data_IF_088394740517
#
_entry.id   IF_088394740517
#
_cell.length_a   1.000
_cell.length_b   1.000
_cell.length_c   1.000
_cell.angle_alpha   90.00
_cell.angle_beta   90.00
_cell.angle_gamma   90.00
#
_symmetry.space_group_name_H-M   'P 1'
#
loop_
_entity.id
_entity.type
_entity.pdbx_description
1 polymer ?
#
# COMPACT_ATOMS: atom_id res chain seq x y z
N UNK A 1 22.96 -4.92 -1.79
CA UNK A 1 21.52 -4.68 -0.73
C UNK A 1 20.80 -5.49 -0.58
N UNK A 2 20.88 -6.89 -1.46
CA UNK A 2 19.95 -8.17 -1.05
C UNK A 2 20.99 -8.98 -0.36
N UNK A 3 22.23 -9.00 -0.71
CA UNK A 3 23.46 -10.03 0.35
C UNK A 3 23.12 -9.43 1.70
N UNK A 4 23.04 -8.32 1.92
CA UNK A 4 22.98 -7.59 3.04
C UNK A 4 21.38 -7.48 4.03
N UNK A 5 20.60 -7.84 2.86
CA UNK A 5 19.20 -8.14 3.68
C UNK A 5 19.12 -9.87 4.30
N UNK A 6 19.66 -10.54 3.37
CA UNK A 6 20.28 -12.04 3.84
C UNK A 6 20.63 -12.56 4.73
N UNK A 7 22.03 -11.85 4.78
CA UNK A 7 22.63 -11.91 6.13
C UNK A 7 22.10 -11.66 7.13
N UNK A 8 21.43 -10.32 7.41
CA UNK A 8 20.26 -9.88 8.93
C UNK A 8 19.37 -10.74 9.23
N UNK A 9 18.79 -11.45 8.12
CA UNK A 9 17.67 -12.98 8.32
C UNK A 9 18.34 -14.08 8.53
N UNK A 10 19.42 -14.16 8.35
CA UNK A 10 19.92 -15.66 8.40
C UNK A 10 19.45 -16.01 7.13
N UNK A 11 19.36 -16.26 6.39
CA UNK A 11 18.49 -17.01 4.93
C UNK A 11 19.45 -16.81 3.74
N UNK A 12 19.26 -17.77 2.87
CA UNK A 12 19.96 -18.04 1.92
C UNK A 12 19.19 -17.31 0.54
N UNK A 13 17.82 -17.22 0.84
CA UNK A 13 16.87 -16.76 -0.39
C UNK A 13 15.49 -16.12 0.65
N UNK A 14 14.96 -15.25 -0.25
CA UNK A 14 13.79 -14.74 0.33
C UNK A 14 12.40 -15.10 -0.62
N UNK A 15 11.25 -15.26 -0.62
CA UNK A 15 10.15 -15.73 -1.52
C UNK A 15 9.85 -14.24 -2.35
N UNK A 16 9.63 -13.38 -1.59
CA UNK A 16 9.45 -11.77 -2.40
C UNK A 16 10.61 -10.47 -2.02
N UNK A 17 11.28 -10.33 -3.03
CA UNK A 17 11.80 -9.39 -2.63
C UNK A 17 11.45 -7.88 -3.63
N UNK A 18 11.05 -6.67 -3.02
CA UNK A 18 10.25 -5.57 -3.02
C UNK A 18 11.24 -4.59 -3.19
N UNK A 19 10.88 -3.84 -4.82
CA UNK A 19 11.61 -2.86 -4.84
C UNK A 19 10.84 -1.44 -3.83
N UNK A 20 11.45 -0.93 -3.23
CA UNK A 20 10.79 0.16 -2.09
C UNK A 20 10.11 0.93 -3.11
N UNK A 21 10.69 2.03 -3.83
CA UNK A 21 9.53 2.89 -4.45
C UNK A 21 10.64 3.19 -5.81
N UNK A 22 9.65 3.71 -6.69
CA UNK A 22 10.23 4.43 -8.04
C UNK A 22 10.76 5.17 -7.50
N UNK A 23 12.53 5.45 -8.35
CA UNK A 23 13.15 6.59 -8.29
C UNK A 23 13.05 7.75 -9.15
N UNK A 24 12.32 7.65 -10.26
CA UNK A 24 12.70 8.18 -11.70
C UNK A 24 13.83 8.53 -11.87
N UNK A 25 15.14 8.10 -11.88
CA UNK A 25 16.49 8.24 -11.92
C UNK A 25 16.74 7.15 -12.51
N UNK A 26 16.44 6.38 -12.25
CA UNK A 26 16.82 4.51 -12.99
C UNK A 26 16.15 4.13 -13.99
N UNK A 27 16.99 3.85 -14.85
CA UNK A 27 16.07 3.68 -15.96
C UNK A 27 15.53 2.51 -16.04
N UNK A 28 14.16 2.40 -16.62
CA UNK A 28 13.56 0.89 -16.25
C UNK A 28 14.15 -0.69 -16.71
N UNK A 29 15.07 0.12 -17.74
CA UNK A 29 15.71 -1.48 -18.33
C UNK A 29 16.61 -2.16 -16.86
N UNK A 30 17.37 -1.24 -16.37
CA UNK A 30 18.20 -1.12 -15.11
C UNK A 30 17.74 -1.67 -13.96
N UNK A 31 16.35 -1.42 -13.63
CA UNK A 31 15.90 -1.55 -12.65
C UNK A 31 15.45 -3.39 -13.20
N UNK A 32 14.86 -3.65 -14.30
CA UNK A 32 14.17 -5.00 -14.45
C UNK A 32 15.45 -5.93 -14.50
N UNK A 33 16.41 -5.81 -15.29
CA UNK A 33 17.90 -6.28 -15.55
C UNK A 33 18.37 -6.70 -13.92
N UNK A 34 18.48 -5.29 -13.37
CA UNK A 34 19.08 -5.69 -12.03
C UNK A 34 18.11 -6.70 -10.78
N UNK A 35 17.28 -6.47 -11.21
CA UNK A 35 16.06 -7.17 -10.37
C UNK A 35 16.02 -8.76 -10.82
N UNK A 36 15.99 -9.30 -12.14
CA UNK A 36 15.72 -10.39 -12.79
C UNK A 36 17.36 -11.24 -12.66
N UNK A 37 18.23 -10.56 -12.38
CA UNK A 37 19.53 -11.10 -12.11
C UNK A 37 19.66 -11.34 -10.46
N UNK A 38 18.92 -10.94 -9.44
CA UNK A 38 18.73 -11.35 -8.30
C UNK A 38 18.00 -12.71 -8.65
N UNK A 39 16.99 -12.70 -9.26
CA UNK A 39 16.09 -14.02 -9.35
C UNK A 39 16.81 -15.51 -9.92
N UNK A 40 17.40 -14.85 -10.82
CA UNK A 40 18.35 -15.52 -11.57
C UNK A 40 19.94 -16.54 -10.57
N UNK A 41 19.72 -15.07 -9.55
CA UNK A 41 20.75 -16.17 -8.78
C UNK A 41 20.38 -16.70 -7.43
N UNK A 42 19.32 -17.27 -7.62
CA UNK A 42 18.71 -17.70 -6.38
C UNK A 42 18.58 -17.33 -5.31
N UNK A 43 18.84 -15.90 -5.33
CA UNK A 43 18.50 -15.15 -4.27
C UNK A 43 17.27 -14.49 -3.27
N UNK A 44 16.27 -14.47 -4.83
CA UNK A 44 14.66 -14.12 -4.51
C UNK A 44 13.98 -14.92 -5.73
N UNK A 45 12.43 -15.44 -4.81
CA UNK A 45 11.84 -16.18 -6.19
C UNK A 45 11.24 -15.37 -6.54
N UNK A 46 10.68 -14.35 -6.48
CA UNK A 46 9.74 -13.13 -7.04
C UNK A 46 9.93 -11.68 -6.94
N UNK A 47 9.50 -11.01 -7.33
CA UNK A 47 9.92 -9.32 -7.35
C UNK A 47 8.54 -8.36 -7.29
N UNK A 48 8.16 -7.74 -6.04
CA UNK A 48 7.53 -7.02 -6.02
C UNK A 48 7.99 -5.36 -6.39
N UNK A 49 6.90 -4.58 -6.25
CA UNK A 49 7.31 -3.03 -6.45
C UNK A 49 6.57 -2.23 -5.44
N UNK A 50 7.05 -1.37 -4.48
CA UNK A 50 6.11 -0.67 -4.13
C UNK A 50 5.99 1.01 -4.09
N UNK A 51 5.29 1.83 -3.56
CA UNK A 51 5.08 2.86 -3.80
C UNK A 51 5.50 3.56 -5.48
N UNK A 52 4.78 2.98 -6.34
CA UNK A 52 4.37 3.55 -7.78
C UNK A 52 3.33 4.18 -8.28
N UNK A 53 3.34 4.64 -9.44
CA UNK A 53 1.60 4.55 -10.32
C UNK A 53 1.47 3.09 -10.98
N UNK A 54 0.08 3.36 -11.06
CA UNK A 54 0.00 1.82 -12.31
C UNK A 54 0.38 1.76 -13.49
N UNK A 55 0.65 2.57 -14.00
CA UNK A 55 1.59 3.19 -15.54
C UNK A 55 3.00 2.44 -15.14
N UNK A 56 3.33 2.98 -14.26
CA UNK A 56 4.50 2.72 -14.01
C UNK A 56 5.05 0.98 -14.03
N UNK A 57 4.33 0.31 -12.93
CA UNK A 57 4.45 -1.17 -13.04
C UNK A 57 4.40 -1.59 -14.66
N UNK A 58 2.65 -1.21 -14.97
CA UNK A 58 2.04 -1.74 -16.41
C UNK A 58 3.61 -1.66 -17.11
N UNK A 59 4.27 -0.46 -17.27
CA UNK A 59 5.28 -0.21 -18.44
C UNK A 59 6.57 -0.99 -18.00
N UNK A 60 6.75 -1.54 -16.87
CA UNK A 60 7.82 -2.50 -16.29
C UNK A 60 7.61 -3.67 -16.90
N UNK A 61 6.29 -3.97 -16.67
CA UNK A 61 5.88 -4.59 -16.71
C UNK A 61 6.31 -5.26 -18.24
N UNK A 62 5.23 -4.81 -19.19
CA UNK A 62 5.60 -4.40 -20.21
C UNK A 62 6.89 -5.01 -21.05
N UNK A 63 8.29 -4.06 -20.15
CA UNK A 63 9.90 -4.50 -20.41
C UNK A 63 10.05 -5.61 -20.18
N UNK A 64 9.67 -5.90 -19.17
CA UNK A 64 10.01 -7.02 -18.67
C UNK A 64 9.81 -8.50 -19.81
N UNK A 65 8.29 -8.76 -20.28
CA UNK A 65 7.92 -9.48 -21.18
C UNK A 65 8.63 -9.42 -22.40
N UNK A 66 9.06 -7.87 -23.14
CA UNK A 66 9.73 -7.89 -24.65
C UNK A 66 11.43 -8.28 -23.95
N UNK A 67 11.65 -8.45 -22.96
CA UNK A 67 13.17 -8.68 -22.44
C UNK A 67 13.42 -10.10 -22.50
N UNK A 68 11.96 -10.56 -21.97
CA UNK A 68 12.41 -11.75 -20.87
C UNK A 68 13.33 -11.70 -19.61
N UNK A 69 12.72 -10.08 -18.69
CA UNK A 69 12.70 -10.55 -17.72
C UNK A 69 11.75 -10.68 -16.60
N UNK A 70 12.09 -10.80 -15.56
CA UNK A 70 11.06 -11.12 -14.35
C UNK A 70 10.25 -9.70 -14.30
N UNK A 71 8.90 -10.70 -13.97
CA UNK A 71 7.66 -9.97 -14.13
C UNK A 71 7.45 -9.15 -12.40
N UNK A 72 7.10 -8.43 -12.04
CA UNK A 72 6.91 -7.83 -10.79
C UNK A 72 5.21 -8.31 -10.80
N UNK A 73 5.18 -9.17 -9.61
CA UNK A 73 4.22 -10.27 -9.10
C UNK A 73 3.38 -9.21 -8.02
N UNK A 74 3.84 -8.52 -7.44
CA UNK A 74 2.85 -8.10 -6.71
C UNK A 74 3.48 -5.88 -6.24
N UNK A 75 1.95 -5.42 -6.13
CA UNK A 75 2.21 -4.06 -5.48
C UNK A 75 2.19 -3.63 -3.96
N UNK A 76 3.23 -2.82 -3.55
CA UNK A 76 2.50 -2.65 -2.02
C UNK A 76 2.40 -1.42 -1.83
N UNK A 77 0.83 -0.90 -2.07
CA UNK A 77 0.53 0.67 -2.13
C UNK A 77 0.56 1.24 -0.77
N UNK A 78 0.25 2.28 -0.18
CA UNK A 78 -1.00 2.69 1.23
C UNK A 78 -2.37 2.86 0.58
N UNK A 79 -2.72 1.38 1.57
CA UNK A 79 -4.57 1.60 1.17
C UNK A 79 -5.32 1.06 2.24
N UNK A 80 -6.46 1.13 2.67
CA UNK A 80 -6.97 1.10 3.84
C UNK A 80 -8.39 1.91 3.54
N UNK A 81 -9.43 1.84 4.27
CA UNK A 81 -10.67 2.15 4.23
C UNK A 81 -10.79 3.79 4.44
N UNK A 82 -9.75 3.81 5.40
CA UNK A 82 -10.22 6.02 4.83
C UNK A 82 -9.04 6.26 4.19
N UNK A 83 -8.25 5.45 3.16
CA UNK A 83 -7.67 5.72 2.09
C UNK A 83 -7.63 4.89 0.72
N UNK A 84 -8.02 5.43 -0.18
CA UNK A 84 -8.78 4.71 -1.34
C UNK A 84 -8.05 4.52 -2.25
N UNK A 85 -6.98 5.97 -2.12
CA UNK A 85 -6.67 6.32 -4.12
C UNK A 85 -6.35 5.31 -4.77
N UNK A 86 -5.83 3.81 -4.41
CA UNK A 86 -5.28 2.99 -5.03
C UNK A 86 -6.81 2.33 -6.13
N UNK A 87 -7.77 2.69 -5.82
CA UNK A 87 -9.15 1.82 -6.59
C UNK A 87 -9.36 3.01 -7.84
N UNK A 88 -8.51 3.63 -8.05
CA UNK A 88 -8.99 4.51 -9.32
C UNK A 88 -7.89 3.73 -10.47
N UNK A 89 -7.21 3.58 -10.31
CA UNK A 89 -5.95 2.21 -11.43
C UNK A 89 -5.50 1.45 -10.91
N UNK A 90 -4.43 1.41 -9.43
CA UNK A 90 -4.51 0.01 -9.31
C UNK A 90 -4.81 -1.10 -8.54
N UNK A 91 -5.90 -0.72 -8.40
CA UNK A 91 -6.96 -2.22 -7.77
C UNK A 91 -7.32 -2.77 -8.95
N UNK A 92 -7.91 -1.80 -10.43
CA UNK A 92 -8.37 -2.57 -11.29
C UNK A 92 -7.25 -3.21 -11.94
N UNK A 93 -5.87 -2.31 -12.54
CA UNK A 93 -4.88 -2.87 -12.82
C UNK A 93 -4.44 -4.14 -12.22
N UNK A 94 -4.02 -4.73 -11.38
CA UNK A 94 -3.79 -5.78 -10.38
C UNK A 94 -4.82 -7.11 -10.82
N UNK A 95 -6.24 -6.08 -10.61
CA UNK A 95 -7.44 -7.34 -10.86
C UNK A 95 -6.88 -8.03 -12.27
N UNK A 96 -6.98 -7.46 -13.56
CA UNK A 96 -6.98 -7.82 -14.59
C UNK A 96 -5.69 -8.43 -14.67
N UNK A 97 -4.42 -7.90 -14.30
CA UNK A 97 -3.03 -8.67 -14.63
C UNK A 97 -2.53 -9.28 -13.97
N UNK A 98 -3.42 -10.10 -12.73
CA UNK A 98 -3.20 -11.22 -11.97
C UNK A 98 -2.28 -10.77 -10.68
N UNK A 99 -1.87 -9.35 -10.79
CA UNK A 99 -0.71 -8.61 -9.64
C UNK A 99 -1.41 -8.69 -8.20
N UNK A 100 -0.67 -9.34 -6.81
CA UNK A 100 -1.38 -9.11 -5.61
C UNK A 100 -0.85 -7.77 -4.93
N UNK A 101 -2.13 -7.42 -4.89
CA UNK A 101 -1.98 -6.56 -3.81
C UNK A 101 -1.83 -6.68 -2.18
N UNK A 102 -0.64 -6.26 -1.60
CA UNK A 102 -0.42 -6.01 -0.04
C UNK A 102 0.11 -5.08 0.15
N UNK A 103 -0.93 -4.39 0.80
CA UNK A 103 -0.78 -2.80 1.32
C UNK A 103 -0.17 -2.58 2.27
N UNK A 104 0.23 -1.72 2.67
CA UNK A 104 1.08 -1.03 4.22
C UNK A 104 0.20 -0.14 4.69
N UNK A 105 0.12 0.36 5.96
CA UNK A 105 -0.51 0.95 6.63
C UNK A 105 -2.18 0.53 6.32
N UNK A 106 -2.68 -0.73 6.81
CA UNK A 106 -3.98 -1.74 6.86
C UNK A 106 -4.59 -1.14 7.73
N UNK A 107 -4.26 -0.39 9.05
CA UNK A 107 -5.21 0.42 10.15
C UNK A 107 -5.20 2.23 10.33
N UNK A 108 -4.61 2.96 9.37
CA UNK A 108 -4.27 3.95 9.10
C UNK A 108 -3.46 4.85 10.57
N UNK A 109 -2.44 4.24 10.68
CA UNK A 109 -2.09 4.34 12.20
C UNK A 109 -2.63 4.02 13.21
N UNK A 110 -3.12 3.22 13.23
CA UNK A 110 -4.25 2.79 14.18
C UNK A 110 -5.36 3.89 14.44
N UNK A 111 -5.97 4.69 13.41
CA UNK A 111 -7.14 5.26 13.76
C UNK A 111 -8.21 4.79 13.15
N UNK A 112 -7.87 3.13 12.47
CA UNK A 112 -9.49 2.19 12.46
C UNK A 112 -9.49 1.06 13.33
N UNK A 113 -8.66 1.37 14.56
CA UNK A 113 -8.65 0.27 15.76
C UNK A 113 -9.11 1.56 16.83
N UNK A 114 -9.37 2.41 16.96
CA UNK A 114 -10.25 2.79 18.02
C UNK A 114 -11.96 3.86 17.55
N UNK A 115 -12.22 4.32 18.87
CA UNK A 115 -13.20 5.03 18.53
C UNK A 115 -12.49 6.38 18.26
N UNK A 116 -12.90 7.54 17.30
CA UNK A 116 -12.93 8.91 17.37
C UNK A 116 -12.73 9.92 18.98
N UNK A 117 -11.72 10.22 19.24
CA UNK A 117 -11.50 10.76 20.29
C UNK A 117 -11.21 9.99 21.74
N UNK A 118 -11.20 8.96 21.19
CA UNK A 118 -10.21 8.26 22.27
C UNK A 118 -8.98 8.22 22.06
N UNK A 119 -8.11 8.86 23.75
CA UNK A 119 -6.79 9.34 24.00
C UNK A 119 -5.58 8.52 23.18
N UNK A 120 -5.05 9.26 22.21
CA UNK A 120 -3.49 9.19 21.94
C UNK A 120 -3.08 8.07 22.86
N UNK A 121 -2.01 7.28 22.08
CA UNK A 121 -1.51 6.15 22.26
C UNK A 121 -0.41 7.02 22.66
N UNK A 122 0.95 7.21 23.46
CA UNK A 122 2.20 8.53 22.74
C UNK A 122 2.63 8.21 22.15
N UNK A 123 2.51 6.90 21.31
CA UNK A 123 2.89 6.78 19.71
C UNK A 123 2.15 7.95 18.30
N UNK A 124 0.78 7.63 19.05
CA UNK A 124 -0.26 8.64 17.91
C UNK A 124 0.55 10.53 18.28
N UNK A 125 0.49 10.26 19.65
CA UNK A 125 1.15 11.66 20.04
C UNK A 125 2.59 12.02 18.83
N UNK A 126 3.49 11.48 18.93
CA UNK A 126 4.81 11.39 18.68
C UNK A 126 4.82 11.43 17.30
N UNK A 127 4.03 10.64 16.42
CA UNK A 127 3.68 9.95 15.19
C UNK A 127 3.70 10.88 13.96
N UNK A 128 4.30 12.57 13.56
CA UNK A 128 4.58 13.25 12.77
C UNK A 128 4.17 12.76 11.45
N UNK A 129 4.28 11.90 11.47
CA UNK A 129 4.49 10.87 9.68
C UNK A 129 2.31 10.69 9.74
N UNK A 130 2.07 10.08 10.61
CA UNK A 130 0.89 9.64 10.36
C UNK A 130 -0.06 11.26 10.78
N UNK A 131 0.03 12.21 11.52
CA UNK A 131 -0.54 13.62 11.19
C UNK A 131 -0.47 14.11 9.87
N UNK A 132 0.81 13.91 9.47
CA UNK A 132 0.91 14.24 7.59
C UNK A 132 -0.29 13.84 6.83
N UNK A 133 0.02 12.37 6.56
CA UNK A 133 -0.83 11.88 6.00
C UNK A 133 -2.16 11.87 6.55
N UNK A 134 -3.13 11.92 7.14
CA UNK A 134 -4.36 11.83 7.78
C UNK A 134 -5.37 13.02 8.45
N UNK A 135 -4.37 14.14 8.94
CA UNK A 135 -5.12 15.20 9.46
C UNK A 135 -5.45 16.32 8.55
N UNK A 136 -5.28 16.34 7.75
CA UNK A 136 -6.42 17.29 6.53
C UNK A 136 -7.57 16.71 6.32
N UNK A 137 -8.33 14.76 6.28
CA UNK A 137 -9.35 15.10 6.69
C UNK A 137 -9.76 14.12 7.29
N UNK A 138 -9.17 14.19 8.55
CA UNK A 138 -10.15 14.08 10.11
C UNK A 138 -11.46 13.90 10.07
N UNK A 139 -12.17 14.79 10.29
CA UNK A 139 -13.25 15.33 10.17
C UNK A 139 -14.47 14.03 8.69
N UNK A 140 -13.81 13.89 8.37
CA UNK A 140 -14.29 13.46 6.95
C UNK A 140 -14.41 11.71 7.44
N UNK A 141 -13.13 11.33 7.95
CA UNK A 141 -12.62 10.10 8.18
C UNK A 141 -13.61 9.67 9.43
N UNK A 142 -13.31 10.42 10.35
CA UNK A 142 -14.47 10.15 11.56
C UNK A 142 -15.63 9.76 11.47
N UNK A 143 -15.85 9.85 10.40
CA UNK A 143 -17.41 9.48 9.70
C UNK A 143 -17.67 7.87 9.57
N UNK A 144 -16.35 7.35 8.74
CA UNK A 144 -16.34 6.02 8.33
C UNK A 144 -15.35 5.28 9.73
N UNK A 145 -14.68 5.84 10.96
CA UNK A 145 -14.19 5.22 11.98
C UNK A 145 -15.48 5.12 13.06
N UNK A 146 -16.66 5.91 12.81
CA UNK A 146 -17.68 5.67 13.49
C UNK A 146 -18.32 4.60 13.15
N UNK A 147 -18.76 4.24 11.47
CA UNK A 147 -19.20 2.85 11.46
C UNK A 147 -18.46 1.85 11.48
N UNK A 148 -17.01 2.06 11.29
CA UNK A 148 -16.61 0.56 11.99
C UNK A 148 -16.56 0.28 13.46
N UNK A 149 -16.58 1.59 14.19
CA UNK A 149 -16.83 1.22 15.81
C UNK A 149 -18.33 0.30 16.04
N UNK A 150 -19.07 0.87 15.11
CA UNK A 150 -20.79 0.39 14.90
C UNK A 150 -20.96 -1.01 14.76
N UNK A 151 -19.95 -1.27 13.54
CA UNK A 151 -19.71 -2.91 13.21
C UNK A 151 -19.46 -3.44 13.83
N UNK A 152 -18.44 -3.09 14.92
CA UNK A 152 -17.47 -3.73 15.80
C UNK A 152 -18.48 -4.03 17.09
N UNK A 153 -18.84 -3.19 17.51
CA UNK A 153 -20.13 -3.66 18.49
C UNK A 153 -21.49 -4.75 18.37
N UNK A 154 -21.96 -4.87 16.44
CA UNK A 154 -22.99 -5.30 16.31
C UNK A 154 -22.49 -7.00 15.87
N UNK A 155 -20.93 -6.60 15.85
CA UNK A 155 -20.59 -8.55 15.40
C UNK A 155 -20.42 -8.89 17.09
N UNK A 156 -19.94 -7.93 17.63
CA UNK A 156 -18.97 -8.58 19.15
C UNK A 156 -17.32 -8.46 19.00
N UNK A 157 -16.87 -7.73 17.91
CA UNK A 157 -15.57 -8.31 17.67
C UNK A 157 -14.57 -6.53 17.80
N UNK A 158 -13.20 -6.55 17.69
CA UNK A 158 -12.60 -5.32 17.37
C UNK A 158 -12.93 -4.29 16.42
N UNK A 159 -12.76 -3.17 16.69
CA UNK A 159 -12.72 -2.28 14.80
C UNK A 159 -11.38 -2.69 14.33
N UNK A 160 -10.30 -3.50 15.19
CA UNK A 160 -9.11 -3.77 13.89
C UNK A 160 -9.78 -4.76 13.02
N UNK A 161 -10.56 -5.79 13.68
CA UNK A 161 -11.45 -7.20 12.94
C UNK A 161 -11.96 -6.77 11.93
N UNK A 162 -13.34 -5.83 12.17
CA UNK A 162 -13.73 -4.85 10.73
C UNK A 162 -12.82 -4.64 9.90
N UNK A 163 -11.75 -3.87 10.42
CA UNK A 163 -11.02 -2.50 9.47
C UNK A 163 -10.32 -3.83 8.33
N UNK A 164 -10.03 -4.94 9.31
CA UNK A 164 -8.90 -5.87 8.21
C UNK A 164 -9.71 -6.60 7.52
N UNK A 165 -11.30 -7.31 8.04
CA UNK A 165 -12.06 -7.93 7.22
C UNK A 165 -12.70 -7.71 5.92
N UNK A 166 -12.93 -5.97 5.76
CA UNK A 166 -13.41 -4.96 4.63
C UNK A 166 -12.33 -4.93 3.54
N UNK A 167 -10.76 -4.96 4.08
CA UNK A 167 -9.71 -4.80 4.00
C UNK A 167 -8.95 -5.96 2.61
N UNK A 168 -9.84 -7.11 3.43
CA UNK A 168 -8.99 -8.65 2.82
C UNK A 168 -10.10 -8.79 1.59
N UNK A 169 -11.40 -7.87 1.60
CA UNK A 169 -12.30 -8.43 0.46
C UNK A 169 -11.51 -7.70 -0.72
N UNK A 170 -10.54 -6.71 -1.13
CA UNK A 170 -9.68 -5.92 -2.06
C UNK A 170 -8.71 -6.29 -2.04
N UNK A 171 -8.15 -7.21 -1.28
CA UNK A 171 -6.67 -7.21 -1.09
C UNK A 171 -6.25 -8.85 -1.04
N UNK A 172 -4.81 -9.25 -1.59
CA UNK A 172 -4.56 -10.36 -1.55
C UNK A 172 -3.61 -10.69 0.18
N UNK A 173 -2.96 -9.65 0.53
CA UNK A 173 -2.76 -10.24 1.82
C UNK A 173 -2.20 -8.46 2.65
N UNK A 174 -2.72 -7.84 3.43
CA UNK A 174 -2.37 -6.56 3.74
C UNK A 174 -1.16 -7.08 4.72
N UNK A 175 0.00 -5.88 4.98
CA UNK A 175 0.46 -6.09 5.95
C UNK A 175 0.21 -5.12 7.18
N UNK A 176 0.18 -5.71 8.07
CA UNK A 176 0.20 -5.31 9.67
C UNK A 176 0.93 -5.31 10.58
N UNK A 177 0.98 -3.93 11.58
CA UNK A 177 1.88 -3.63 11.76
C UNK A 177 1.58 -4.17 13.69
N UNK A 178 2.33 -4.74 13.97
CA UNK A 178 2.13 -5.33 15.31
C UNK A 178 3.60 -5.24 16.59
N UNK A 179 3.23 -4.49 17.80
CA UNK A 179 3.97 -4.33 18.50
C UNK A 179 3.39 -4.99 19.82
N UNK A 180 2.49 -5.51 19.96
CA UNK A 180 2.37 -6.35 20.60
C UNK A 180 1.31 -7.72 20.46
N UNK A 181 1.33 -8.77 21.35
CA UNK A 181 0.96 -10.17 21.29
C UNK A 181 -0.28 -9.45 20.72
N UNK A 182 -1.58 -9.17 21.40
CA UNK A 182 -2.97 -8.65 20.90
C UNK A 182 -3.01 -8.33 19.46
N UNK A 183 -1.96 -7.51 18.75
CA UNK A 183 -2.18 -7.36 17.51
C UNK A 183 -2.12 -7.90 16.40
N UNK A 184 -1.27 -9.11 16.55
CA UNK A 184 -1.13 -10.50 15.55
C UNK A 184 -2.30 -11.01 15.84
N UNK A 185 -2.60 -11.33 17.46
CA UNK A 185 -4.29 -12.17 17.37
C UNK A 185 -5.26 -11.71 16.83
N UNK A 186 -5.70 -10.27 17.21
CA UNK A 186 -6.74 -9.59 16.43
C UNK A 186 -6.73 -9.63 14.90
N UNK A 187 -5.39 -8.89 14.41
CA UNK A 187 -5.25 -9.42 12.83
C UNK A 187 -5.74 -10.86 12.18
N UNK A 188 -5.07 -11.80 12.92
CA UNK A 188 -5.65 -13.22 12.56
C UNK A 188 -6.57 -13.45 13.01
N UNK A 189 -7.97 -12.83 13.86
CA UNK A 189 -9.63 -13.05 13.22
C UNK A 189 -10.25 -12.71 12.66
N UNK A 190 -9.05 -10.80 12.40
CA UNK A 190 -9.92 -10.60 11.10
C UNK A 190 -9.97 -11.85 9.74
N UNK A 191 -9.34 -12.50 9.65
CA UNK A 191 -9.70 -13.61 8.60
C UNK A 191 -10.74 -14.80 8.43
N UNK A 192 -11.52 -14.94 10.05
CA UNK A 192 -12.91 -15.14 9.71
C UNK A 192 -13.85 -14.22 10.07
N UNK A 193 -13.89 -13.11 9.56
CA UNK A 193 -14.60 -12.04 9.76
C UNK A 193 -15.61 -11.62 8.50
N UNK A 194 -16.76 -12.76 8.35
CA UNK A 194 -17.20 -11.88 7.00
C UNK A 194 -18.50 -10.62 7.03
N UNK A 195 -17.90 -9.73 6.08
CA UNK A 195 -18.99 -8.50 6.44
C UNK A 195 -19.84 -8.94 5.18
N UNK A 196 -21.14 -8.35 5.07
CA UNK A 196 -22.02 -8.79 4.48
C UNK A 196 -22.16 -7.66 3.47
N UNK A 197 -22.57 -7.58 2.33
CA UNK A 197 -22.68 -6.61 0.85
C UNK A 197 -23.25 -5.39 1.25
N UNK A 198 -23.98 -5.23 2.09
CA UNK A 198 -24.86 -3.86 2.53
C UNK A 198 -23.90 -3.50 4.00
N UNK A 199 -22.90 -4.47 4.76
CA UNK A 199 -22.21 -3.33 5.53
C UNK A 199 -21.03 -3.13 5.01
N UNK A 200 -20.74 -3.83 3.86
CA UNK A 200 -19.63 -2.97 3.05
C UNK A 200 -19.84 -1.87 2.16
N UNK A 201 -21.12 -1.61 1.71
CA UNK A 201 -21.58 -0.61 1.05
C UNK A 201 -21.59 0.65 2.40
N UNK A 202 -22.33 0.15 3.79
CA UNK A 202 -22.39 1.40 4.36
C UNK A 202 -20.61 1.79 4.88
N UNK A 203 -19.73 0.95 5.02
CA UNK A 203 -18.26 1.47 5.49
C UNK A 203 -17.97 2.32 4.21
N UNK A 204 -18.25 2.06 2.89
CA UNK A 204 -17.54 2.81 1.86
C UNK A 204 -18.32 4.50 1.68
N UNK A 205 -19.83 4.12 1.74
CA UNK A 205 -20.61 5.01 1.42
C UNK A 205 -20.64 6.87 1.79
N UNK A 206 -19.38 6.87 3.11
CA UNK A 206 -19.18 8.31 3.11
C UNK A 206 -17.99 8.54 2.91
N UNK A 207 -16.99 7.61 1.71
CA UNK A 207 -15.59 7.78 1.33
C UNK A 207 -15.59 8.66 0.53
N UNK A 208 -14.71 9.73 0.67
CA UNK A 208 -14.23 11.06 0.55
C UNK A 208 -13.06 11.11 -0.43
N UNK A 209 -12.86 11.34 -1.71
CA UNK A 209 -11.50 10.87 -2.32
C UNK A 209 -10.67 12.14 -1.65
N UNK A 210 -9.39 11.75 -1.35
CA UNK A 210 -8.58 12.24 -0.98
C UNK A 210 -7.03 12.86 -1.36
N UNK A 211 -6.65 13.81 -1.36
CA UNK A 211 -5.42 14.15 -2.50
C UNK A 211 -4.07 12.67 -1.62
N UNK A 212 -3.13 12.79 -2.63
CA UNK A 212 -2.17 11.77 -2.41
C UNK A 212 -1.30 12.40 -1.53
N UNK A 213 -1.38 11.48 -0.01
CA UNK A 213 -0.66 11.60 0.88
C UNK A 213 0.70 10.75 1.32
N UNK A 214 1.57 10.59 2.17
CA UNK A 214 2.81 10.21 2.46
C UNK A 214 3.65 10.16 1.42
N UNK A 215 4.08 8.75 1.05
CA UNK A 215 5.19 8.17 0.15
C UNK A 215 4.86 8.81 -1.18
N UNK A 216 3.56 8.79 -1.84
CA UNK A 216 3.32 9.01 -2.94
C UNK A 216 3.27 10.32 -3.31
N UNK A 217 2.88 11.38 -2.23
CA UNK A 217 2.70 12.52 -2.34
C UNK A 217 3.56 13.00 -2.46
N UNK A 218 4.91 12.59 -2.13
CA UNK A 218 6.68 13.04 -2.12
C UNK A 218 7.03 12.77 -3.43
N UNK A 219 6.74 11.01 -3.86
CA UNK A 219 7.55 10.84 -5.42
C UNK A 219 7.38 11.39 -6.32
N UNK A 220 7.58 12.34 -6.74
CA UNK A 220 7.80 12.87 -8.14
C UNK A 220 8.95 13.06 -8.73
N UNK A 221 8.83 13.83 -10.20
CA UNK A 221 10.25 13.93 -10.28
C UNK A 221 10.99 15.05 -10.32
N UNK A 222 12.14 15.18 -9.78
CA UNK A 222 12.91 16.15 -9.61
C UNK A 222 12.37 16.96 -10.32
N UNK A 223 12.81 18.72 -9.70
CA UNK A 223 12.60 19.71 -10.21
C UNK A 223 13.17 20.10 -11.61
N UNK A 224 14.25 19.69 -12.27
CA UNK A 224 15.01 19.40 -13.30
C UNK A 224 14.12 18.57 -14.15
N UNK A 225 13.94 17.29 -13.84
CA UNK A 225 13.05 16.75 -14.09
C UNK A 225 11.66 17.12 -14.94
N UNK A 226 10.88 17.96 -14.05
CA UNK A 226 9.75 18.33 -14.11
C UNK A 226 9.58 19.24 -15.29
N UNK A 227 10.41 20.41 -14.88
CA UNK A 227 11.04 20.92 -16.12
C UNK A 227 11.05 21.20 -17.22
N UNK A 228 12.07 19.63 -17.46
CA UNK A 228 12.24 19.03 -19.04
C UNK A 228 10.89 18.34 -19.42
N UNK A 229 10.06 17.88 -18.56
CA UNK A 229 8.83 17.17 -18.89
C UNK A 229 7.50 18.41 -19.44
N UNK A 230 7.64 19.27 -18.20
CA UNK A 230 6.15 19.63 -19.02
C UNK A 230 6.69 21.35 -19.59
N UNK A 231 7.75 21.59 -19.26
CA UNK A 231 8.31 22.94 -20.27
C UNK A 231 8.37 22.65 -21.65
N UNK A 232 9.74 21.81 -21.20
CA UNK A 232 10.14 21.89 -22.86
C UNK A 232 8.89 20.99 -23.85
N UNK A 233 7.89 20.08 -22.79
CA UNK A 233 6.96 19.89 -23.95
C UNK A 233 6.53 21.16 -24.67
N UNK A 234 6.04 21.71 -24.19
CA UNK A 234 5.33 22.59 -24.91
C UNK A 234 6.62 23.18 -25.97
N UNK A 235 7.16 23.07 -25.95
CA UNK A 235 8.11 23.51 -26.59
C UNK A 235 8.85 22.97 -26.80
N UNK A 236 8.63 22.64 -26.33
CA UNK A 236 9.59 21.33 -26.52
C UNK A 236 8.85 20.50 -26.87
N UNK A 237 7.42 20.58 -26.63
CA UNK A 237 6.41 19.89 -27.11
C UNK A 237 6.69 20.21 -28.15
N UNK A 238 6.93 21.38 -28.61
CA UNK A 238 7.82 21.43 -30.24
C UNK A 238 8.40 20.67 -31.03
#
# INVERSE_FOLDING_TARGET
MINTSLQNLGMDYVDLYIYHMWDWQTPIYDIMDGLTRIVKAGKARYIGISNCFAWQIAKANALAEKEGFEKFVSIQGHYNLIFREEEREMVPYCSEENIALTPYSALAAGRLSRKPGEGGTKRADEDSYAKFKYKATEEQDNVIIGRVAELAEKHGVSMTEVSLAWLLTNVTAPVVGATKLHHIEGAAKAVDLVLTPEELVYLEEPYVPHSLAGVMAQNKPSAAKEKHVWTTGDQKIK
#
